data_IF_682933691956
#
_entry.id   IF_682933691956
#
_cell.length_a   1.000
_cell.length_b   1.000
_cell.length_c   1.000
_cell.angle_alpha   90.00
_cell.angle_beta   90.00
_cell.angle_gamma   90.00
#
_symmetry.space_group_name_H-M   'P 1'
#
loop_
_entity.id
_entity.type
_entity.pdbx_description
1 polymer ?
#
# COMPACT_ATOMS: atom_id res chain seq x y z
N UNK A 1 0.58 -29.31 -70.16
CA UNK A 1 1.83 -28.66 -69.11
C UNK A 1 1.39 -27.16 -69.19
N UNK A 2 2.24 -27.09 -67.84
CA UNK A 2 1.73 -25.62 -67.10
C UNK A 2 1.37 -26.41 -65.84
N UNK A 3 1.49 -26.81 -65.03
CA UNK A 3 2.42 -26.77 -63.71
C UNK A 3 2.37 -25.56 -62.99
N UNK A 4 1.51 -26.05 -61.89
CA UNK A 4 1.69 -24.91 -60.40
C UNK A 4 2.85 -24.65 -60.13
N UNK A 5 3.35 -23.41 -59.20
CA UNK A 5 4.14 -23.21 -58.41
C UNK A 5 3.58 -21.08 -58.30
N UNK A 6 3.41 -21.28 -57.28
CA UNK A 6 3.85 -21.35 -55.34
C UNK A 6 4.20 -19.69 -55.07
N UNK A 7 3.55 -19.50 -53.76
CA UNK A 7 4.63 -18.48 -53.08
C UNK A 7 4.00 -16.67 -53.03
N UNK A 8 3.40 -16.12 -53.17
CA UNK A 8 3.67 -14.92 -52.21
C UNK A 8 2.83 -14.53 -50.51
N UNK A 9 3.54 -14.56 -49.29
CA UNK A 9 3.39 -13.92 -48.12
C UNK A 9 4.02 -12.90 -48.20
N UNK A 10 3.34 -11.54 -48.03
CA UNK A 10 3.44 -11.06 -46.71
C UNK A 10 1.88 -10.22 -46.80
N UNK A 11 1.70 -9.48 -45.51
CA UNK A 11 1.60 -9.02 -44.27
C UNK A 11 1.06 -8.68 -43.16
N UNK A 12 0.93 -8.68 -41.96
CA UNK A 12 0.08 -8.69 -40.82
C UNK A 12 0.79 -7.80 -40.14
N UNK A 13 -0.51 -6.40 -40.46
CA UNK A 13 -0.41 -4.94 -39.72
C UNK A 13 -0.89 -4.83 -38.72
N UNK A 14 -0.08 -4.74 -37.69
CA UNK A 14 -0.29 -4.42 -36.60
C UNK A 14 -0.97 -3.25 -36.47
N UNK A 15 -2.37 -2.81 -35.96
CA UNK A 15 -2.64 -1.48 -35.24
C UNK A 15 -2.11 -1.57 -34.37
N UNK A 16 -1.08 -0.23 -34.45
CA UNK A 16 -0.63 0.72 -33.23
C UNK A 16 -1.50 1.95 -33.07
N UNK A 17 -1.74 1.80 -31.24
CA UNK A 17 -2.46 2.68 -30.85
C UNK A 17 -0.97 3.93 -30.49
N UNK A 18 -0.88 4.30 -31.56
CA UNK A 18 -0.09 6.16 -30.65
C UNK A 18 -0.82 6.57 -29.78
N UNK A 19 -0.62 6.62 -28.97
CA UNK A 19 -0.98 7.65 -27.50
C UNK A 19 -0.78 9.28 -27.80
N UNK A 20 -1.62 10.21 -28.20
CA UNK A 20 -0.96 11.53 -28.58
C UNK A 20 -1.01 12.38 -27.14
N UNK A 21 0.69 12.25 -27.28
CA UNK A 21 1.09 13.20 -26.51
C UNK A 21 0.52 14.79 -26.83
N UNK A 22 -0.22 15.56 -25.78
CA UNK A 22 -0.47 16.37 -26.47
C UNK A 22 0.67 17.57 -25.10
N UNK A 23 1.41 17.52 -25.89
CA UNK A 23 2.32 18.87 -25.53
C UNK A 23 1.12 20.62 -25.33
N UNK A 24 1.05 20.74 -24.17
CA UNK A 24 1.13 22.31 -23.38
C UNK A 24 2.34 22.88 -23.70
N UNK A 25 2.22 23.55 -24.64
CA UNK A 25 3.99 24.52 -24.30
C UNK A 25 3.47 26.22 -23.59
N UNK A 26 4.03 26.43 -22.54
CA UNK A 26 4.57 27.69 -21.83
C UNK A 26 3.21 28.47 -21.22
N UNK A 27 2.94 29.13 -19.98
CA UNK A 27 4.68 29.89 -19.47
C UNK A 27 4.01 30.34 -18.10
N UNK A 28 5.21 30.24 -17.48
CA UNK A 28 6.01 31.10 -16.44
C UNK A 28 7.34 30.59 -15.29
N UNK A 29 8.36 30.98 -16.11
CA UNK A 29 9.38 30.76 -15.15
C UNK A 29 9.75 30.79 -13.76
N UNK A 30 9.25 30.35 -13.07
CA UNK A 30 10.12 29.88 -11.60
C UNK A 30 10.38 28.32 -11.60
N UNK A 31 11.62 28.20 -11.49
CA UNK A 31 12.34 26.63 -11.53
C UNK A 31 11.00 25.97 -10.43
N UNK A 32 11.03 24.70 -10.91
CA UNK A 32 10.20 23.69 -9.88
C UNK A 32 11.06 23.43 -9.64
N UNK A 33 11.14 23.52 -7.61
CA UNK A 33 11.99 22.73 -7.09
C UNK A 33 11.94 21.41 -7.87
N UNK A 34 13.23 20.15 -7.43
CA UNK A 34 13.13 19.13 -7.55
C UNK A 34 11.98 18.19 -6.77
N UNK A 35 10.45 18.04 -7.44
CA UNK A 35 10.45 17.00 -6.93
C UNK A 35 10.62 15.90 -6.58
N UNK A 36 11.63 15.67 -5.72
CA UNK A 36 12.23 14.12 -5.54
C UNK A 36 10.79 13.17 -5.29
N UNK A 37 10.71 12.09 -6.49
CA UNK A 37 9.97 11.60 -6.53
C UNK A 37 10.29 10.36 -5.27
N UNK A 38 9.47 9.65 -4.76
CA UNK A 38 9.62 9.17 -3.25
C UNK A 38 9.79 8.03 -3.88
N UNK A 39 11.40 7.79 -2.82
CA UNK A 39 11.69 6.99 -2.57
C UNK A 39 11.45 5.28 -2.57
N UNK A 40 11.80 3.96 -2.54
CA UNK A 40 11.29 2.81 -2.83
C UNK A 40 10.60 2.58 -1.51
N UNK A 41 11.28 3.04 -0.58
CA UNK A 41 11.49 2.93 0.90
C UNK A 41 9.90 3.91 1.48
N UNK A 42 9.78 5.04 0.91
CA UNK A 42 8.67 6.16 0.94
C UNK A 42 7.40 5.35 0.88
N UNK A 43 7.82 4.30 -0.26
CA UNK A 43 6.63 3.81 -0.81
C UNK A 43 5.92 2.77 -0.08
N UNK A 44 6.86 2.23 0.53
CA UNK A 44 6.18 0.91 1.21
C UNK A 44 5.30 1.47 2.45
N UNK A 45 5.43 1.96 3.23
CA UNK A 45 4.90 2.52 4.27
C UNK A 45 3.24 3.23 3.81
N UNK A 46 2.99 3.61 2.60
CA UNK A 46 2.03 4.20 1.46
C UNK A 46 1.20 2.90 1.38
N UNK A 47 1.86 2.06 0.57
CA UNK A 47 1.58 0.94 0.27
C UNK A 47 0.60 0.19 1.84
N UNK A 48 1.32 -0.02 2.87
CA UNK A 48 0.79 -0.58 4.28
C UNK A 48 -0.32 0.52 4.76
N UNK A 49 -0.24 1.25 4.49
CA UNK A 49 -1.08 2.42 4.92
C UNK A 49 -2.69 1.86 4.08
N UNK A 50 -2.52 2.37 2.36
CA UNK A 50 -3.91 2.13 1.51
C UNK A 50 -4.26 0.63 1.90
N UNK A 51 -3.46 -0.34 2.30
CA UNK A 51 -3.87 -1.56 2.69
C UNK A 51 -4.13 -1.71 3.71
N UNK A 52 -4.12 -0.85 5.18
CA UNK A 52 -4.88 -0.72 6.33
C UNK A 52 -5.86 -0.06 6.29
N UNK A 53 -6.51 0.69 5.18
CA UNK A 53 -7.80 1.65 4.77
C UNK A 53 -8.48 0.50 4.26
N UNK A 54 -7.94 -0.33 3.53
CA UNK A 54 -9.01 -1.16 2.45
C UNK A 54 -9.68 -2.74 3.49
N UNK A 55 -8.39 -2.71 4.42
CA UNK A 55 -8.51 -3.97 5.38
C UNK A 55 -8.79 -3.85 6.53
N UNK A 56 -8.34 -3.51 7.51
CA UNK A 56 -8.43 -2.83 8.59
C UNK A 56 -9.47 -1.82 9.47
N UNK A 57 -9.69 -0.69 8.46
CA UNK A 57 -10.69 0.16 8.84
C UNK A 57 -11.78 0.10 9.16
N UNK A 58 -12.61 -1.52 8.83
CA UNK A 58 -13.46 -1.68 9.15
C UNK A 58 -14.05 -1.94 11.11
N UNK A 59 -13.16 -1.75 11.68
CA UNK A 59 -12.87 -2.11 12.74
C UNK A 59 -11.56 -1.36 13.44
N UNK A 60 -10.94 -1.14 12.88
CA UNK A 60 -9.49 -0.20 14.06
C UNK A 60 -9.64 1.25 13.06
N UNK A 61 -9.25 2.31 14.30
CA UNK A 61 -8.94 3.44 13.83
C UNK A 61 -7.10 3.49 13.20
N UNK A 62 -7.18 3.36 12.07
CA UNK A 62 -5.72 3.10 11.33
C UNK A 62 -4.98 4.31 10.95
N UNK A 63 -5.24 5.18 11.00
CA UNK A 63 -4.71 6.51 11.30
C UNK A 63 -4.63 7.45 12.18
N UNK A 64 -3.61 8.32 12.75
CA UNK A 64 -3.36 9.30 14.21
C UNK A 64 -5.06 10.44 14.17
N UNK A 65 -5.04 10.22 14.98
CA UNK A 65 -6.26 11.38 15.84
C UNK A 65 -7.51 10.04 15.44
N UNK A 66 -7.77 9.16 14.77
CA UNK A 66 -9.18 8.11 14.60
C UNK A 66 -9.47 7.77 16.18
N UNK A 67 -10.82 7.58 15.96
CA UNK A 67 -11.46 6.39 17.15
C UNK A 67 -11.95 5.24 16.08
N UNK A 68 -11.24 3.87 17.15
CA UNK A 68 -11.74 2.51 16.26
C UNK A 68 -13.32 2.48 15.82
N UNK A 69 -13.91 2.39 14.78
CA UNK A 69 -15.41 2.19 15.07
C UNK A 69 -15.82 0.78 15.75
N UNK A 70 -14.61 0.16 15.74
CA UNK A 70 -15.03 -1.12 17.25
C UNK A 70 -14.32 -0.12 18.49
N UNK A 71 -15.38 -0.20 19.33
CA UNK A 71 -14.32 0.21 20.93
C UNK A 71 -13.35 -0.98 21.11
N UNK A 72 -13.88 -2.31 20.70
CA UNK A 72 -12.66 -3.44 21.22
C UNK A 72 -11.83 -3.51 20.75
N UNK A 73 -11.17 -2.58 19.55
CA UNK A 73 -10.52 -2.88 18.72
C UNK A 73 -9.76 -1.54 19.10
N UNK A 74 -8.21 -1.72 19.29
CA UNK A 74 -7.60 -0.77 19.63
C UNK A 74 -6.79 0.38 18.39
N UNK A 75 -6.92 1.47 18.51
CA UNK A 75 -6.29 1.94 16.96
C UNK A 75 -4.90 1.49 16.88
N UNK A 76 -4.16 1.71 15.42
CA UNK A 76 -3.09 1.21 15.20
C UNK A 76 -1.94 2.40 15.94
N UNK A 77 -2.29 3.76 16.20
CA UNK A 77 -1.17 4.23 17.33
C UNK A 77 -0.86 3.59 18.45
N UNK A 78 -2.51 3.59 19.40
CA UNK A 78 -2.04 2.51 20.56
C UNK A 78 -1.29 1.13 20.19
N UNK A 79 -1.34 0.53 19.40
CA UNK A 79 -0.86 -0.73 18.81
C UNK A 79 0.76 -0.08 19.00
N UNK A 80 1.16 0.78 17.72
CA UNK A 80 2.43 1.24 17.75
C UNK A 80 3.57 1.22 18.83
N UNK A 81 2.20 2.06 19.73
CA UNK A 81 3.15 2.71 20.71
C UNK A 81 2.98 1.74 22.13
N UNK A 82 2.54 0.59 22.22
CA UNK A 82 2.43 -0.73 23.28
C UNK A 82 4.09 -1.07 23.82
N UNK A 83 4.39 -1.27 24.86
CA UNK A 83 5.61 -1.25 25.20
C UNK A 83 5.92 -2.78 25.11
N UNK A 84 7.55 -2.89 24.22
CA UNK A 84 7.86 -4.13 23.82
C UNK A 84 7.61 -4.50 22.36
N UNK A 85 6.87 -3.63 21.59
CA UNK A 85 6.87 -4.32 20.53
C UNK A 85 7.31 -3.88 19.32
N UNK A 86 7.78 -4.99 18.82
CA UNK A 86 8.74 -4.79 17.62
C UNK A 86 8.04 -5.19 16.28
N UNK A 87 8.84 -5.06 15.07
CA UNK A 87 8.58 -5.47 13.97
C UNK A 87 8.05 -7.12 13.68
N UNK A 88 9.07 -7.70 13.88
CA UNK A 88 8.79 -8.94 14.55
C UNK A 88 8.09 -9.39 15.02
N UNK A 89 7.70 -8.73 16.58
CA UNK A 89 6.42 -9.56 16.90
C UNK A 89 4.68 -9.16 16.23
N UNK A 90 5.28 -7.99 15.96
CA UNK A 90 3.56 -7.34 15.05
C UNK A 90 3.57 -8.35 14.08
N UNK A 91 4.64 -8.86 12.95
CA UNK A 91 4.66 -9.33 11.82
C UNK A 91 4.03 -10.89 11.91
N UNK A 92 5.01 -11.64 13.48
CA UNK A 92 4.18 -12.90 13.61
C UNK A 92 2.47 -12.79 14.40
N UNK A 93 2.36 -11.59 15.19
CA UNK A 93 0.68 -11.65 15.58
C UNK A 93 0.15 -11.54 14.29
N UNK A 94 -0.21 -10.86 13.10
CA UNK A 94 -0.64 -10.29 11.83
C UNK A 94 -0.57 -11.80 10.85
N UNK A 95 0.48 -12.53 11.69
CA UNK A 95 0.28 -13.80 10.21
C UNK A 95 -0.68 -15.28 10.97
N UNK A 96 -0.11 -15.12 12.41
CA UNK A 96 -0.53 -16.03 13.58
C UNK A 96 -1.68 -16.11 13.95
N UNK A 97 -1.34 -15.37 15.36
CA UNK A 97 -2.77 -14.99 16.13
C UNK A 97 -3.83 -13.99 16.25
N UNK A 98 -3.96 -13.13 14.71
CA UNK A 98 -4.38 -12.17 14.60
C UNK A 98 -5.77 -13.14 13.90
N UNK A 99 -6.07 -13.98 13.40
CA UNK A 99 -6.79 -14.89 13.31
C UNK A 99 -7.96 -14.97 14.40
N UNK A 100 -7.62 -14.56 15.45
CA UNK A 100 -8.01 -14.88 16.52
C UNK A 100 -8.37 -13.50 17.31
N UNK A 101 -9.02 -12.87 18.22
CA UNK A 101 -11.31 -13.85 17.70
C UNK A 101 -11.62 -13.81 16.30
N UNK A 102 -12.56 -14.91 16.56
CA UNK A 102 -12.90 -15.27 15.06
C UNK A 102 -13.73 -13.60 14.22
N UNK A 103 -13.84 -12.29 14.86
CA UNK A 103 -13.90 -11.08 14.43
C UNK A 103 -12.88 -10.72 13.60
N UNK A 104 -11.84 -10.99 14.04
CA UNK A 104 -9.96 -10.62 13.12
C UNK A 104 -9.53 -11.65 12.18
N UNK A 105 -10.64 -12.62 12.08
CA UNK A 105 -9.94 -13.41 10.96
C UNK A 105 -9.80 -13.30 9.40
N UNK A 106 -9.26 -12.13 9.36
CA UNK A 106 -8.36 -11.92 8.03
C UNK A 106 -7.21 -12.70 7.83
N UNK A 107 -6.84 -13.29 6.66
CA UNK A 107 -5.90 -14.21 6.36
C UNK A 107 -4.78 -13.14 5.37
N UNK A 108 -3.93 -12.88 5.68
CA UNK A 108 -2.45 -12.13 5.67
C UNK A 108 -1.31 -12.67 5.05
N UNK A 109 -0.99 -12.21 3.79
CA UNK A 109 0.29 -13.01 3.04
C UNK A 109 1.71 -12.25 3.90
N UNK A 110 2.51 -13.55 3.92
CA UNK A 110 4.17 -12.59 4.71
C UNK A 110 4.17 -11.27 4.21
N UNK A 111 3.72 -11.30 2.68
CA UNK A 111 4.79 -10.10 1.95
C UNK A 111 3.46 -8.78 2.40
N UNK A 112 2.08 -9.17 2.71
CA UNK A 112 1.27 -8.00 3.08
C UNK A 112 1.18 -7.41 4.95
N UNK A 113 1.57 -8.52 5.33
CA UNK A 113 1.81 -8.37 6.84
C UNK A 113 3.28 -7.60 6.85
N UNK A 114 4.22 -7.72 5.61
CA UNK A 114 5.32 -6.65 6.24
C UNK A 114 5.16 -5.48 6.01
N UNK A 115 4.24 -5.27 4.75
CA UNK A 115 3.40 -3.85 4.44
C UNK A 115 3.14 -3.29 5.61
N UNK A 116 1.80 -3.86 6.30
CA UNK A 116 0.90 -3.64 7.41
C UNK A 116 2.02 -3.60 8.70
N UNK A 117 3.19 -4.07 9.19
CA UNK A 117 4.06 -3.95 10.10
C UNK A 117 4.71 -2.57 9.74
N UNK A 118 5.52 -2.50 8.58
CA UNK A 118 5.96 -1.29 8.07
C UNK A 118 4.92 0.00 8.30
N UNK A 119 3.94 0.10 8.14
CA UNK A 119 3.32 0.96 8.40
C UNK A 119 2.73 1.57 9.60
N UNK A 120 2.39 0.19 9.95
CA UNK A 120 1.94 0.48 11.96
C UNK A 120 3.03 1.25 12.31
N UNK A 121 4.40 0.54 12.34
CA UNK A 121 5.42 0.75 12.83
C UNK A 121 6.03 2.52 12.77
N UNK A 122 5.56 3.06 11.67
CA UNK A 122 5.42 4.60 11.53
C UNK A 122 5.04 5.74 12.57
N UNK A 123 3.92 4.96 12.73
CA UNK A 123 2.78 5.39 13.75
C UNK A 123 3.37 5.47 15.39
N UNK A 124 4.90 4.96 15.80
CA UNK A 124 5.26 5.32 17.01
C UNK A 124 5.39 6.90 17.25
N UNK A 125 4.97 7.42 18.77
CA UNK A 125 5.82 8.51 19.35
C UNK A 125 6.21 8.30 20.53
N UNK A 126 6.98 9.11 20.71
CA UNK A 126 7.93 9.38 22.49
C UNK A 126 6.76 10.32 23.03
N UNK A 127 6.65 9.17 24.19
CA UNK A 127 5.49 9.80 25.56
C UNK A 127 4.18 9.78 25.05
N UNK A 128 4.38 8.91 24.25
CA UNK A 128 2.62 8.44 23.73
C UNK A 128 1.74 8.45 25.22
N UNK A 129 0.60 9.43 25.43
CA UNK A 129 -0.37 8.85 26.22
C UNK A 129 -1.86 8.53 25.58
N UNK A 130 -1.83 6.90 25.75
CA UNK A 130 -3.02 6.83 25.30
C UNK A 130 -4.46 7.39 25.43
N UNK A 131 -5.57 8.35 24.66
CA UNK A 131 -6.40 8.65 24.76
C UNK A 131 -7.65 7.32 25.20
N UNK A 132 -8.43 8.18 26.02
CA UNK A 132 -9.56 7.41 26.85
C UNK A 132 -10.28 6.96 25.67
N UNK A 133 -10.41 5.18 25.63
CA UNK A 133 -11.29 4.86 24.46
C UNK A 133 -12.20 4.83 24.83
#
# INVERSE_FOLDING_TARGET
MIKNAFLAIPALLLASCTSTDTQVESANAASPAPVTAPSGADMEPLAGFEMSEALCAGCHAVAPGQISPNPSAPSFMMVANMPGLTNTTLKAFLLDSHSFPQEMNVEVSDEDAQLLTDYIITLREEGYAAPGQ
#
